data_IF_893356131723
#
_entry.id   IF_893356131723
#
_cell.length_a   1.000
_cell.length_b   1.000
_cell.length_c   1.000
_cell.angle_alpha   90.00
_cell.angle_beta   90.00
_cell.angle_gamma   90.00
#
_symmetry.space_group_name_H-M   'P 1'
#
loop_
_entity.id
_entity.type
_entity.pdbx_description
1 polymer ?
#
# COMPACT_ATOMS: atom_id res chain seq x y z
N UNK A 1 0.70 -6.49 12.00
CA UNK A 1 1.15 -6.06 10.37
C UNK A 1 -0.33 -6.11 9.06
N UNK A 2 -0.39 -5.29 8.94
CA UNK A 2 -1.31 -4.61 8.00
C UNK A 2 -1.89 -4.98 7.38
N UNK A 3 -2.75 -5.41 6.38
CA UNK A 3 -3.63 -6.03 5.26
C UNK A 3 -2.43 -6.01 3.81
N UNK A 4 -2.16 -4.50 3.69
CA UNK A 4 -1.10 -4.10 2.75
C UNK A 4 0.58 -4.87 3.06
N UNK A 5 0.85 -5.03 4.08
CA UNK A 5 2.31 -6.25 4.45
C UNK A 5 1.91 -7.32 3.88
N UNK A 6 0.48 -7.89 4.37
CA UNK A 6 0.65 -9.22 4.06
C UNK A 6 0.78 -9.41 2.59
N UNK A 7 0.10 -8.95 2.20
CA UNK A 7 -0.04 -8.74 0.30
C UNK A 7 1.32 -8.55 -0.13
N UNK A 8 2.02 -7.87 0.21
CA UNK A 8 3.50 -7.10 -0.40
C UNK A 8 4.27 -8.33 0.03
N UNK A 9 4.13 -8.87 1.43
CA UNK A 9 4.98 -10.12 1.88
C UNK A 9 4.42 -11.00 1.31
N UNK A 10 3.89 -11.50 0.67
CA UNK A 10 3.02 -12.79 -0.14
C UNK A 10 3.74 -12.40 -1.67
N UNK A 11 3.60 -11.13 -2.17
CA UNK A 11 4.42 -10.71 -3.31
C UNK A 11 6.02 -11.27 -3.70
N UNK A 12 6.47 -10.65 -2.11
CA UNK A 12 7.81 -10.98 -2.11
C UNK A 12 8.37 -12.64 -2.09
N UNK A 13 7.49 -13.63 -1.25
CA UNK A 13 8.25 -14.61 -1.42
C UNK A 13 7.50 -15.82 -2.38
N UNK A 14 6.22 -15.53 -2.94
CA UNK A 14 5.20 -16.12 -4.07
C UNK A 14 5.93 -15.35 -5.51
N UNK A 15 6.10 -14.44 -5.82
CA UNK A 15 6.59 -13.51 -6.76
C UNK A 15 5.31 -13.79 -7.97
N UNK A 16 6.03 -14.38 -9.12
CA UNK A 16 4.61 -14.21 -9.88
C UNK A 16 3.25 -14.97 -9.80
N UNK A 17 4.03 -16.60 -9.11
CA UNK A 17 2.74 -17.49 -8.85
C UNK A 17 1.54 -16.63 -8.22
N UNK A 18 2.14 -16.00 -7.14
CA UNK A 18 0.64 -15.23 -6.83
C UNK A 18 0.20 -14.38 -7.38
N UNK A 19 0.73 -13.78 -8.63
CA UNK A 19 -0.08 -12.98 -9.14
C UNK A 19 -1.09 -13.98 -10.64
N UNK A 20 -0.70 -14.75 -10.66
CA UNK A 20 -1.33 -15.67 -11.12
C UNK A 20 -2.34 -16.47 -10.38
N UNK A 21 -2.59 -16.86 -9.34
CA UNK A 21 -3.17 -16.67 -7.75
C UNK A 21 -4.31 -15.77 -7.94
N UNK A 22 -3.51 -14.05 -8.28
CA UNK A 22 -5.18 -13.18 -8.11
C UNK A 22 -5.77 -13.25 -9.96
N UNK A 23 -4.98 -13.22 -10.72
CA UNK A 23 -5.82 -13.58 -11.96
C UNK A 23 -7.12 -14.48 -12.21
N UNK A 24 -6.51 -16.07 -11.50
CA UNK A 24 -7.24 -17.42 -11.61
C UNK A 24 -8.98 -16.72 -10.61
N UNK A 25 -8.58 -16.36 -8.90
CA UNK A 25 -9.49 -15.96 -8.57
C UNK A 25 -10.21 -14.53 -8.95
N UNK A 26 -9.83 -14.05 -9.53
CA UNK A 26 -10.62 -12.67 -10.19
C UNK A 26 -10.34 -11.69 -8.97
N UNK A 27 -9.11 -11.70 -8.57
CA UNK A 27 -8.88 -10.59 -6.91
C UNK A 27 -10.04 -9.58 -7.65
N UNK A 28 -10.36 -8.82 -6.61
CA UNK A 28 -11.01 -7.68 -6.61
C UNK A 28 -10.01 -6.53 -6.08
N UNK A 29 -9.74 -5.48 -6.74
CA UNK A 29 -9.15 -4.35 -6.15
C UNK A 29 -10.06 -3.88 -4.78
N UNK A 30 -9.08 -3.36 -3.97
CA UNK A 30 -9.73 -3.05 -2.66
C UNK A 30 -9.20 -1.85 -2.15
N UNK A 31 -9.77 -1.40 -0.73
CA UNK A 31 -8.57 -0.24 -0.11
C UNK A 31 -7.30 -0.55 -0.25
N UNK A 32 -6.49 -2.09 -0.60
CA UNK A 32 -4.76 -1.93 -0.07
C UNK A 32 -4.52 -2.43 -1.28
N UNK A 33 -5.16 -2.52 -2.29
CA UNK A 33 -4.91 -2.95 -3.50
C UNK A 33 -4.97 -2.58 -4.74
N UNK A 34 -4.68 -2.36 -5.64
CA UNK A 34 -4.67 -1.55 -6.78
C UNK A 34 -4.15 -2.25 -7.94
N UNK A 35 -4.30 -2.66 -9.39
CA UNK A 35 -3.81 -2.99 -10.58
C UNK A 35 -3.53 -1.92 -11.38
N UNK A 36 -2.75 -2.12 -12.03
CA UNK A 36 -2.34 -0.98 -13.35
C UNK A 36 -1.77 -1.32 -14.36
N UNK A 37 -2.07 -1.10 -15.49
CA UNK A 37 -1.45 -1.15 -16.77
C UNK A 37 -0.46 0.21 -17.05
N UNK A 38 0.84 -0.53 -17.17
CA UNK A 38 1.78 0.67 -17.81
C UNK A 38 1.00 1.03 -19.23
N UNK A 39 1.60 2.17 -19.71
CA UNK A 39 0.63 2.65 -20.79
C UNK A 39 1.53 2.25 -21.76
N UNK A 40 2.94 2.23 -22.02
CA UNK A 40 3.28 1.66 -23.17
C UNK A 40 4.29 0.17 -22.50
N UNK A 41 4.11 -1.14 -22.34
CA UNK A 41 4.44 -2.12 -21.90
C UNK A 41 6.04 -2.93 -22.37
N UNK A 42 6.03 -2.16 -23.93
CA UNK A 42 7.54 -2.51 -24.29
C UNK A 42 8.18 -1.58 -23.85
N UNK A 43 8.35 -0.03 -23.30
CA UNK A 43 9.43 0.60 -23.15
C UNK A 43 9.45 0.39 -21.61
N UNK A 44 10.57 1.32 -20.72
CA UNK A 44 10.45 1.22 -19.48
C UNK A 44 10.29 2.42 -18.82
N UNK A 45 10.24 3.06 -19.99
CA UNK A 45 10.24 4.82 -18.95
C UNK A 45 8.82 5.29 -19.18
N UNK A 46 8.77 5.82 -18.24
CA UNK A 46 7.48 6.24 -17.39
C UNK A 46 7.25 7.84 -18.11
N UNK A 47 5.75 7.77 -18.63
CA UNK A 47 4.44 8.04 -19.48
C UNK A 47 4.19 9.38 -18.49
N UNK A 48 3.80 10.05 -19.26
CA UNK A 48 3.23 11.31 -18.28
C UNK A 48 2.36 11.00 -18.00
N UNK A 49 1.10 9.95 -17.87
CA UNK A 49 -0.33 9.28 -17.44
C UNK A 49 0.43 8.07 -16.09
N UNK A 50 1.51 7.38 -16.87
CA UNK A 50 2.16 6.50 -15.87
C UNK A 50 2.58 7.48 -14.48
N UNK A 51 3.64 8.18 -14.55
CA UNK A 51 3.70 9.10 -13.54
C UNK A 51 2.82 9.80 -12.57
N UNK A 52 1.53 10.38 -13.37
CA UNK A 52 0.26 10.90 -12.51
C UNK A 52 -0.23 9.88 -12.02
N UNK A 53 -0.35 8.47 -12.53
CA UNK A 53 -0.98 7.23 -11.80
C UNK A 53 -0.13 6.90 -10.63
N UNK A 54 1.06 6.95 -10.48
CA UNK A 54 1.98 6.40 -9.35
C UNK A 54 1.96 7.90 -8.54
N UNK A 55 1.97 8.81 -8.94
CA UNK A 55 1.74 9.47 -7.68
C UNK A 55 0.41 9.97 -6.90
N UNK A 56 -0.53 9.56 -7.89
CA UNK A 56 -2.19 9.60 -7.26
C UNK A 56 -2.00 8.39 -6.15
N UNK A 57 -1.32 6.84 -6.70
CA UNK A 57 -1.74 5.71 -6.02
C UNK A 57 -1.10 5.98 -4.77
N UNK A 58 0.78 6.63 -4.79
CA UNK A 58 1.20 6.84 -3.77
C UNK A 58 0.96 7.93 -2.52
N UNK A 59 0.24 9.18 -3.17
CA UNK A 59 -0.52 9.94 -1.94
C UNK A 59 -2.03 9.28 -1.24
N UNK A 60 -2.66 8.75 -2.46
CA UNK A 60 -3.78 8.43 -1.79
C UNK A 60 -3.89 7.06 -0.42
N UNK A 61 -2.73 5.91 -1.27
CA UNK A 61 -2.31 4.74 -0.10
C UNK A 61 -1.62 5.86 1.18
N UNK A 62 -0.49 6.58 1.09
CA UNK A 62 0.15 7.30 2.14
C UNK A 62 -1.02 7.61 3.32
N UNK A 63 -1.87 8.77 2.27
CA UNK A 63 -2.96 9.39 3.43
C UNK A 63 -4.08 8.46 3.49
N UNK A 64 -4.63 7.34 3.40
CA UNK A 64 -5.05 6.10 3.76
C UNK A 64 -4.49 5.32 5.02
N UNK A 65 -4.52 4.14 4.30
CA UNK A 65 -3.89 2.97 5.68
C UNK A 65 -2.87 2.10 4.61
N UNK A 66 -2.35 2.88 3.83
CA UNK A 66 -1.15 1.86 2.76
C UNK A 66 -2.08 0.92 2.06
N UNK A 67 -1.44 0.66 1.03
CA UNK A 67 -1.58 -0.43 0.30
C UNK A 67 0.05 -0.90 -1.15
N UNK A 68 -0.67 -1.56 -2.28
CA UNK A 68 -0.14 -2.28 -2.81
C UNK A 68 -0.34 -1.94 -4.29
N UNK A 69 0.32 -1.61 -5.21
CA UNK A 69 0.09 -1.25 -6.33
C UNK A 69 0.84 -2.63 -7.11
N UNK A 70 0.66 -2.99 -8.28
CA UNK A 70 1.08 -3.86 -9.31
C UNK A 70 0.71 -3.57 -10.58
N UNK A 71 1.47 -3.42 -11.23
CA UNK A 71 2.17 -2.89 -12.48
C UNK A 71 2.16 -4.04 -13.60
N UNK A 72 1.30 -4.27 -14.60
CA UNK A 72 1.36 -4.79 -15.50
C UNK A 72 0.37 -5.97 -15.37
N UNK A 73 -0.46 -5.87 -14.57
CA UNK A 73 -1.67 -6.70 -14.36
C UNK A 73 -3.06 -5.86 -15.07
N UNK A 74 -4.13 -6.53 -15.72
CA UNK A 74 -5.14 -5.55 -16.40
C UNK A 74 -6.23 -6.46 -15.43
N UNK A 75 -7.19 -5.03 -14.99
CA UNK A 75 -8.17 -5.06 -13.98
C UNK A 75 -9.36 -4.80 -14.70
N UNK A 76 -10.37 -5.57 -15.08
CA UNK A 76 -11.92 -4.69 -15.55
C UNK A 76 -12.92 -4.75 -14.71
N UNK A 77 -13.69 -3.81 -14.96
CA UNK A 77 -14.92 -3.62 -13.95
C UNK A 77 -15.58 -5.27 -14.34
N UNK A 78 -16.30 -5.66 -12.77
CA UNK A 78 -17.69 -6.76 -12.88
C UNK A 78 -18.77 -6.28 -13.62
N UNK A 79 -20.02 -7.14 -13.12
CA UNK A 79 -21.46 -6.35 -12.97
C UNK A 79 -21.76 -5.63 -12.03
N UNK A 80 -20.61 -5.55 -11.05
CA UNK A 80 -20.96 -4.69 -9.63
C UNK A 80 -20.34 -3.87 -9.66
N UNK A 81 -19.36 -3.16 -10.85
CA UNK A 81 -18.32 -2.35 -10.84
C UNK A 81 -17.02 -2.17 -10.06
N UNK A 82 -17.06 -3.25 -9.49
CA UNK A 82 -15.61 -3.52 -8.88
C UNK A 82 -14.56 -4.16 -9.83
N UNK A 83 -13.29 -3.33 -9.87
CA UNK A 83 -12.23 -3.76 -10.81
C UNK A 83 -11.84 -5.27 -10.29
N UNK A 84 -11.50 -6.11 -11.06
CA UNK A 84 -10.85 -7.76 -10.56
C UNK A 84 -10.17 -7.97 -11.92
N UNK A 85 -8.96 -8.42 -11.32
CA UNK A 85 -7.71 -8.90 -12.04
C UNK A 85 -8.51 -10.00 -13.34
N UNK A 86 -7.78 -9.70 -14.09
CA UNK A 86 -8.40 -11.01 -15.34
C UNK A 86 -7.30 -11.43 -16.61
N UNK A 87 -6.30 -10.61 -16.60
CA UNK A 87 -5.23 -10.43 -17.50
C UNK A 87 -3.73 -10.12 -17.36
N UNK A 88 -2.74 -11.08 -17.63
CA UNK A 88 -1.26 -10.04 -17.17
C UNK A 88 -0.92 -9.56 -18.70
N UNK A 89 -0.09 -8.54 -18.84
CA UNK A 89 0.36 -7.46 -19.42
C UNK A 89 2.06 -7.48 -18.80
N UNK A 90 2.47 -8.28 -18.90
CA UNK A 90 3.93 -8.36 -18.69
C UNK A 90 5.09 -7.02 -18.98
N UNK A 91 5.67 -6.03 -18.51
CA UNK A 91 6.79 -4.85 -18.97
C UNK A 91 7.97 -5.96 -19.96
N UNK A 92 8.44 -5.38 -20.60
CA UNK A 92 9.52 -5.82 -21.23
C UNK A 92 10.92 -5.76 -20.93
N UNK A 93 11.18 -4.52 -19.90
CA UNK A 93 11.96 -4.11 -19.59
C UNK A 93 11.59 -3.65 -17.67
N UNK A 94 11.36 -4.79 -17.01
CA UNK A 94 10.72 -4.14 -15.72
C UNK A 94 11.68 -3.60 -14.86
N UNK A 95 12.85 -4.42 -14.82
CA UNK A 95 14.00 -3.89 -14.08
C UNK A 95 14.67 -2.40 -14.25
N UNK A 96 14.15 -2.01 -15.65
CA UNK A 96 14.44 -0.43 -16.08
C UNK A 96 13.46 0.44 -15.40
N UNK A 97 11.85 -0.14 -15.83
CA UNK A 97 10.58 0.28 -15.62
C UNK A 97 10.95 0.43 -13.48
N UNK A 98 11.40 -0.29 -13.10
CA UNK A 98 11.69 -0.67 -11.26
C UNK A 98 12.96 0.64 -10.75
N UNK A 99 13.66 0.82 -11.63
CA UNK A 99 14.84 1.69 -11.64
C UNK A 99 14.28 2.82 -11.92
N UNK A 100 13.58 3.71 -13.17
CA UNK A 100 12.40 4.63 -13.11
C UNK A 100 11.39 4.85 -12.02
N UNK A 101 10.81 4.13 -11.31
CA UNK A 101 10.12 4.12 -10.29
C UNK A 101 10.87 4.51 -8.92
N UNK A 102 12.08 3.98 -8.56
CA UNK A 102 12.85 4.52 -7.68
C UNK A 102 13.21 5.90 -7.40
N UNK A 103 13.61 5.85 -8.79
CA UNK A 103 13.75 7.50 -8.90
C UNK A 103 13.46 8.46 -8.94
N UNK A 104 11.27 8.25 -8.74
CA UNK A 104 11.01 9.18 -8.58
C UNK A 104 10.60 9.41 -7.14
N UNK A 105 10.86 8.25 -6.32
CA UNK A 105 10.63 8.13 -4.79
C UNK A 105 11.07 9.66 -4.42
N UNK A 106 11.83 10.08 -4.84
CA UNK A 106 12.76 11.32 -3.90
C UNK A 106 11.68 12.78 -4.10
N UNK A 107 11.32 12.71 -4.52
CA UNK A 107 10.12 13.70 -5.34
C UNK A 107 8.83 13.88 -5.46
N UNK A 108 8.20 12.41 -5.40
CA UNK A 108 6.92 11.90 -5.65
C UNK A 108 5.85 12.75 -4.97
N UNK A 109 6.51 13.27 -3.50
CA UNK A 109 5.54 12.98 -2.33
C UNK A 109 5.99 14.30 -1.45
N UNK A 110 5.17 15.40 -1.31
CA UNK A 110 5.38 16.23 0.20
C UNK A 110 4.73 16.02 1.21
N UNK A 111 4.81 15.52 2.20
CA UNK A 111 5.94 15.60 2.98
C UNK A 111 6.16 13.91 1.91
N UNK A 112 7.59 13.65 2.49
CA UNK A 112 8.21 12.13 1.96
C UNK A 112 7.60 11.29 2.41
N UNK A 113 7.31 9.96 2.21
CA UNK A 113 7.27 8.61 2.71
C UNK A 113 8.00 7.41 2.36
N UNK A 114 8.78 7.45 3.08
CA UNK A 114 10.49 6.96 2.99
C UNK A 114 10.12 5.37 3.28
N UNK A 115 8.65 5.06 3.78
CA UNK A 115 8.76 3.75 4.10
C UNK A 115 8.61 3.01 2.26
N UNK A 116 7.75 3.78 1.20
CA UNK A 116 7.34 3.30 0.03
C UNK A 116 8.66 2.16 -0.29
N UNK A 117 8.27 1.05 -1.33
CA UNK A 117 9.13 0.06 -1.26
C UNK A 117 8.63 -0.51 -3.05
N UNK A 118 9.57 -0.38 -3.86
CA UNK A 118 9.50 -1.47 -5.37
C UNK A 118 10.16 -2.55 -5.36
N UNK A 119 9.40 -3.43 -5.97
CA UNK A 119 10.19 -5.24 -6.28
C UNK A 119 10.04 -5.37 -7.59
N UNK A 120 10.74 -5.73 -8.38
CA UNK A 120 11.02 -6.57 -9.76
C UNK A 120 10.21 -8.14 -9.38
N UNK A 121 8.91 -8.57 -9.60
CA UNK A 121 8.88 -9.99 -9.92
C UNK A 121 8.93 -10.34 -11.36
N UNK A 122 9.54 -11.09 -11.59
CA UNK A 122 9.85 -11.93 -13.03
C UNK A 122 8.92 -12.85 -13.35
N UNK A 123 9.15 -12.73 -14.99
CA UNK A 123 8.20 -13.87 -15.19
C UNK A 123 9.11 -15.19 -15.67
N UNK A 124 8.61 -16.46 -15.58
CA UNK A 124 9.23 -17.29 -15.60
C UNK A 124 10.08 -17.43 -17.09
N UNK A 125 11.10 -17.72 -16.62
CA UNK A 125 12.07 -17.96 -17.81
C UNK A 125 12.30 -17.03 -18.43
N UNK A 126 12.13 -16.02 -18.26
CA UNK A 126 12.44 -14.64 -18.47
C UNK A 126 13.14 -13.57 -17.76
N UNK A 127 14.24 -13.02 -17.96
CA UNK A 127 15.06 -11.68 -17.12
C UNK A 127 15.27 -10.60 -16.85
N UNK A 128 14.55 -9.85 -17.67
CA UNK A 128 13.76 -8.79 -17.88
C UNK A 128 12.40 -8.70 -18.12
N UNK A 129 11.93 -9.27 -18.32
CA UNK A 129 10.69 -9.03 -18.57
C UNK A 129 9.85 -9.47 -17.28
N UNK A 130 8.76 -8.55 -16.91
CA UNK A 130 8.39 -9.24 -15.87
C UNK A 130 7.13 -8.20 -15.14
N UNK A 131 7.21 -7.98 -14.07
CA UNK A 131 5.61 -6.94 -13.12
C UNK A 131 6.71 -6.28 -12.29
N UNK A 132 5.99 -5.00 -11.65
CA UNK A 132 6.66 -4.50 -10.52
C UNK A 132 5.73 -4.10 -9.84
N UNK A 133 5.91 -4.75 -8.60
CA UNK A 133 5.31 -4.28 -7.39
C UNK A 133 5.63 -3.02 -6.86
N UNK A 134 4.68 -2.25 -5.88
CA UNK A 134 5.28 -1.03 -5.14
C UNK A 134 4.02 -1.15 -3.81
N UNK A 135 4.70 -1.47 -2.71
CA UNK A 135 4.28 -1.39 -1.50
C UNK A 135 4.28 0.03 -0.97
N UNK A 136 3.45 0.89 -0.41
CA UNK A 136 3.39 2.05 0.09
C UNK A 136 2.71 1.87 1.67
N UNK A 137 3.63 2.39 2.56
CA UNK A 137 2.84 1.87 3.89
C UNK A 137 1.95 3.20 4.25
N UNK A 138 0.86 3.19 5.59
CA UNK A 138 0.48 3.95 5.99
C UNK A 138 1.05 5.62 6.87
N UNK A 139 0.81 6.25 6.17
CA UNK A 139 1.95 6.97 7.35
C UNK A 139 1.47 7.95 8.28
N UNK A 140 2.79 8.29 9.25
CA UNK A 140 2.17 8.73 10.61
C UNK A 140 2.73 10.40 10.34
N UNK A 141 2.61 10.86 9.56
CA UNK A 141 2.50 12.31 8.88
C UNK A 141 1.66 12.80 7.39
N UNK A 142 0.72 12.19 7.76
CA UNK A 142 0.10 13.34 6.73
C UNK A 142 -0.55 14.34 7.15
N UNK A 143 -0.57 14.91 6.07
CA UNK A 143 -1.31 14.71 4.46
C UNK A 143 0.08 14.76 3.15
N UNK A 144 0.12 13.98 2.53
CA UNK A 144 1.12 13.44 1.22
C UNK A 144 0.30 14.37 0.06
N UNK A 145 1.44 15.02 -0.05
CA UNK A 145 0.72 15.73 -2.10
C UNK A 145 1.29 15.04 -2.90
N UNK A 146 0.67 14.77 -4.10
CA UNK A 146 1.52 14.14 -4.83
C UNK A 146 1.99 15.08 -5.72
N UNK A 147 2.98 15.17 -6.11
CA UNK A 147 3.71 15.79 -6.84
C UNK A 147 3.89 15.89 -8.51
N UNK A 148 4.15 14.35 -8.96
CA UNK A 148 3.87 14.25 -10.33
C UNK A 148 3.14 14.26 -10.93
N UNK A 149 3.55 15.70 -11.41
CA UNK A 149 1.77 16.29 -12.50
C UNK A 149 0.43 16.61 -12.10
N UNK A 150 0.58 16.65 -10.93
CA UNK A 150 -0.76 16.71 -10.23
C UNK A 150 -0.91 17.75 -9.62
N UNK A 151 0.20 18.02 -8.74
CA UNK A 151 0.11 18.87 -7.55
C UNK A 151 -1.14 18.69 -6.33
N UNK A 152 -1.32 17.99 -5.97
CA UNK A 152 -3.06 17.78 -5.44
C UNK A 152 -3.19 16.57 -4.61
N UNK A 153 -3.61 16.45 -3.50
CA UNK A 153 -4.22 15.18 -2.55
C UNK A 153 -4.70 14.56 -2.33
N UNK A 154 -4.31 13.07 -2.91
CA UNK A 154 -5.39 12.17 -2.89
C UNK A 154 -5.85 11.62 -1.70
N UNK A 155 -7.10 10.66 -1.17
CA UNK A 155 -7.28 9.72 -0.65
C UNK A 155 -7.53 8.31 -1.01
N UNK A 156 -7.89 7.28 -0.73
CA UNK A 156 -8.14 6.23 -0.91
C UNK A 156 -9.28 5.82 -0.56
N UNK A 157 -10.82 5.48 -1.55
CA UNK A 157 -12.01 5.19 -1.14
C UNK A 157 -12.14 4.23 -1.82
N UNK A 158 -12.59 3.23 -1.16
CA UNK A 158 -12.41 2.08 -1.93
C UNK A 158 -11.63 1.13 -2.23
N UNK A 159 -12.21 0.99 -4.37
CA UNK A 159 -11.61 0.75 -5.20
C UNK A 159 -10.78 2.14 -5.83
N UNK A 160 -11.38 3.35 -5.73
CA UNK A 160 -10.85 4.36 -6.17
C UNK A 160 -9.80 5.43 -5.51
N UNK A 161 -8.98 6.24 -6.03
CA UNK A 161 -8.21 7.08 -5.99
C UNK A 161 -9.03 8.39 -6.04
N UNK A 162 -9.55 9.37 -5.04
CA UNK A 162 -10.20 10.39 -5.41
C UNK A 162 -9.31 11.67 -4.44
N UNK A 163 -10.03 12.99 -5.13
CA UNK A 163 -9.23 14.30 -4.59
C UNK A 163 -9.33 14.61 -3.18
N UNK A 164 -8.45 14.57 -2.42
CA UNK A 164 -9.00 15.04 -0.51
C UNK A 164 -9.56 16.63 -1.35
N UNK A 165 -10.97 16.51 -0.14
CA UNK A 165 -11.49 17.50 -0.55
C UNK A 165 -11.15 18.83 0.86
N UNK A 166 -11.02 19.73 0.34
CA UNK A 166 -10.45 20.84 1.12
C UNK A 166 -11.13 21.00 3.12
N UNK A 167 -12.16 19.75 3.42
CA UNK A 167 -12.71 19.66 5.21
C UNK A 167 -11.75 18.52 5.22
N UNK A 168 -11.73 17.85 4.59
CA UNK A 168 -10.82 16.49 4.79
C UNK A 168 -9.08 16.81 4.79
N UNK A 169 -9.03 17.87 3.83
CA UNK A 169 -7.42 18.10 3.85
C UNK A 169 -7.31 19.45 5.70
N UNK A 170 -8.00 19.80 5.71
CA UNK A 170 -8.10 20.80 7.61
C UNK A 170 -8.38 19.74 8.40
N UNK A 171 -8.74 18.82 8.18
CA UNK A 171 -9.57 18.17 9.46
C UNK A 171 -7.84 17.00 9.60
N UNK A 172 -7.07 16.79 8.88
CA UNK A 172 -5.31 15.85 8.40
C UNK A 172 -4.32 16.54 9.06
N UNK A 173 -4.75 18.08 8.68
CA UNK A 173 -3.48 18.83 8.97
C UNK A 173 -3.78 19.44 10.58
N UNK A 174 -4.86 19.20 11.60
CA UNK A 174 -5.35 19.69 12.46
C UNK A 174 -5.05 18.35 13.38
N UNK A 175 -5.28 16.54 12.60
CA UNK A 175 -5.63 15.42 13.79
C UNK A 175 -3.71 15.65 14.55
N UNK A 176 -3.92 15.83 15.73
CA UNK A 176 -3.15 14.96 16.68
C UNK A 176 -2.41 14.11 16.06
N UNK A 177 -1.40 13.83 16.00
CA UNK A 177 -0.86 12.56 15.98
C UNK A 177 -0.90 11.62 16.62
N UNK A 178 -1.50 10.81 16.15
CA UNK A 178 -2.70 9.48 16.50
C UNK A 178 -1.41 9.00 17.39
N UNK A 179 -1.72 9.48 18.86
CA UNK A 179 -0.86 8.34 20.16
C UNK A 179 -0.62 7.45 19.82
N UNK A 180 0.44 6.70 19.48
CA UNK A 180 1.62 5.32 18.88
C UNK A 180 1.44 4.75 20.57
N UNK A 181 0.51 3.75 21.15
CA UNK A 181 0.00 3.13 22.30
C UNK A 181 0.89 1.81 22.06
N UNK A 182 2.05 1.50 22.32
CA UNK A 182 2.71 0.48 22.93
C UNK A 182 2.38 -0.24 24.10
N UNK A 183 1.82 -0.96 24.30
CA UNK A 183 1.59 -1.59 25.68
C UNK A 183 2.32 -2.68 26.17
N UNK A 184 3.53 -2.55 26.96
CA UNK A 184 4.49 -3.41 27.38
C UNK A 184 4.05 -4.05 28.82
N UNK A 185 3.92 -5.22 28.74
CA UNK A 185 3.75 -6.35 29.77
C UNK A 185 4.72 -7.48 30.36
N UNK A 186 4.70 -7.47 31.70
CA UNK A 186 5.83 -8.33 31.86
C UNK A 186 4.95 -9.05 33.23
N UNK A 187 4.83 -10.40 32.79
CA UNK A 187 4.26 -11.45 34.13
C UNK A 187 5.08 -11.85 35.15
N UNK A 188 5.54 -11.45 35.98
CA UNK A 188 5.88 -12.27 36.89
C UNK A 188 5.44 -13.49 37.60
N UNK A 189 5.97 -14.59 38.05
CA UNK A 189 5.33 -15.40 38.71
C UNK A 189 5.88 -15.33 40.00
N UNK A 190 4.82 -14.57 41.25
CA UNK A 190 5.10 -15.32 42.14
C UNK A 190 4.98 -16.50 42.85
N UNK A 191 6.15 -17.08 43.64
CA UNK A 191 6.03 -18.04 44.29
C UNK A 191 4.97 -18.06 45.40
N UNK A 192 3.75 -18.76 44.91
CA UNK A 192 2.99 -19.18 46.29
C UNK A 192 3.03 -20.68 46.05
N UNK A 193 3.11 -21.19 47.47
CA UNK A 193 3.28 -22.15 48.15
C UNK A 193 1.84 -22.79 48.06
N UNK A 194 1.04 -23.41 47.90
CA UNK A 194 -0.13 -23.65 48.16
C UNK A 194 -1.31 -23.55 47.88
N UNK A 195 -1.24 -22.88 46.52
CA UNK A 195 -3.07 -22.29 45.67
C UNK A 195 -3.28 -23.12 44.53
N UNK A 196 -4.93 -22.96 44.47
CA UNK A 196 -5.13 -24.02 43.67
C UNK A 196 -5.47 -23.20 42.66
N UNK A 197 -5.31 -23.46 40.81
CA UNK A 197 -5.95 -22.96 39.99
C UNK A 197 -7.13 -21.75 40.35
N UNK A 198 -6.57 -20.41 39.83
CA UNK A 198 -7.55 -19.33 39.86
C UNK A 198 -7.61 -18.59 38.73
N UNK A 199 -8.57 -18.15 38.30
CA UNK A 199 -8.48 -16.88 37.00
C UNK A 199 -8.61 -15.40 37.45
N UNK A 200 -7.46 -14.63 37.27
CA UNK A 200 -7.15 -13.65 37.65
C UNK A 200 -7.37 -12.68 36.21
N UNK A 201 -8.49 -11.77 36.05
CA UNK A 201 -9.24 -11.27 35.36
C UNK A 201 -8.62 -9.63 35.96
N UNK A 202 -7.81 -9.03 35.05
CA UNK A 202 -7.54 -7.29 35.05
C UNK A 202 -7.75 -6.53 34.00
N UNK A 203 -8.39 -5.24 34.80
CA UNK A 203 -9.55 -4.23 33.96
C UNK A 203 -7.85 -3.21 33.72
N UNK A 204 -7.79 -2.82 32.94
CA UNK A 204 -6.71 -2.20 32.17
C UNK A 204 -7.53 -0.46 32.19
N UNK A 205 -7.44 0.42 32.96
CA UNK A 205 -8.68 1.77 32.94
C UNK A 205 -7.57 2.44 31.85
N UNK A 206 -8.31 2.75 30.98
CA UNK A 206 -7.51 4.17 29.17
C UNK A 206 -8.68 5.43 30.03
N UNK A 207 -7.45 6.63 30.04
CA UNK A 207 -8.18 7.43 30.70
C UNK A 207 -7.58 8.62 29.22
N UNK A 208 -8.73 8.80 28.76
CA UNK A 208 -8.29 10.20 27.43
C UNK A 208 -7.34 11.37 28.24
N UNK A 209 -6.40 11.68 28.57
CA UNK A 209 -6.30 13.15 28.59
C UNK A 209 -6.32 13.94 27.70
N UNK A 210 -7.70 14.55 27.16
CA UNK A 210 -7.78 15.51 26.45
C UNK A 210 -7.70 16.97 26.80
N UNK A 211 -6.94 17.61 26.92
CA UNK A 211 -6.68 18.85 27.41
C UNK A 211 -6.16 19.63 25.98
#
# INVERSE_FOLDING_TARGET
MGNADLIFSKLEKEGYAYIQEMIENQQEENIFLDFKLKTDPKTFKLSGDDRKNYGKALSGFSNTSGGVIIWGVEAKPTHEKIDVACDTKPITNAKGFLTELNGLLNYALVPNNFGIKNIYIPLPNESTKGFVATYVPESNLPPHRALLKLNQYFIRSGDNFVLLEHVHLEDMFGRRQKPNLEIHYEIIPGVTIGGIEGERKYKIPYRNRNS
#
